data_IF_663432655510
#
_entry.id   IF_663432655510
#
_cell.length_a   1.000
_cell.length_b   1.000
_cell.length_c   1.000
_cell.angle_alpha   90.00
_cell.angle_beta   90.00
_cell.angle_gamma   90.00
#
_symmetry.space_group_name_H-M   'P 1'
#
loop_
_entity.id
_entity.type
_entity.pdbx_description
1 polymer ?
#
# COMPACT_ATOMS: atom_id res chain seq x y z
N UNK A 1 14.08 -19.21 -14.31
CA UNK A 1 13.23 -19.87 -13.95
C UNK A 1 12.21 -18.24 -14.40
N UNK A 2 11.12 -18.60 -14.84
CA UNK A 2 10.03 -17.71 -15.00
C UNK A 2 9.07 -16.87 -13.94
N UNK A 3 9.09 -15.81 -13.08
CA UNK A 3 8.16 -15.49 -12.39
C UNK A 3 6.54 -15.78 -12.56
N UNK A 4 6.39 -16.23 -13.79
CA UNK A 4 4.79 -16.68 -13.90
C UNK A 4 4.87 -17.92 -13.13
N UNK A 5 5.73 -19.24 -12.94
CA UNK A 5 5.61 -20.45 -12.35
C UNK A 5 5.57 -20.47 -10.88
N UNK A 6 6.43 -19.61 -10.13
CA UNK A 6 6.20 -19.47 -8.51
C UNK A 6 4.85 -18.90 -8.41
N UNK A 7 4.00 -19.00 -8.79
CA UNK A 7 2.26 -18.51 -7.88
C UNK A 7 1.17 -19.42 -7.66
N UNK A 8 2.16 -21.14 -8.19
CA UNK A 8 1.24 -22.19 -8.12
C UNK A 8 1.09 -23.35 -6.53
N UNK A 9 2.45 -22.48 -5.66
CA UNK A 9 2.53 -23.26 -4.34
C UNK A 9 2.06 -22.83 -3.43
N UNK A 10 1.77 -21.89 -3.51
CA UNK A 10 1.06 -20.78 -1.93
C UNK A 10 -0.40 -21.02 -1.91
N UNK A 11 -0.89 -21.20 -0.51
CA UNK A 11 -2.40 -21.30 -0.41
C UNK A 11 -2.18 -19.19 -0.38
N UNK A 12 -4.08 -19.41 -0.32
CA UNK A 12 -4.50 -17.92 -0.21
C UNK A 12 -3.99 -17.48 1.13
N UNK A 13 -3.74 -18.10 1.85
CA UNK A 13 -3.40 -17.80 3.56
C UNK A 13 -1.88 -17.56 3.59
N UNK A 14 -0.88 -17.81 2.69
CA UNK A 14 0.35 -17.90 2.62
C UNK A 14 0.67 -16.83 1.32
N UNK A 15 -0.19 -16.20 0.87
CA UNK A 15 -0.26 -15.01 0.26
C UNK A 15 -0.50 -13.66 0.84
N UNK A 16 -0.76 -14.37 2.07
CA UNK A 16 -1.15 -13.07 3.31
C UNK A 16 -0.19 -13.45 3.83
N UNK A 17 1.05 -12.46 4.31
CA UNK A 17 2.02 -11.98 5.06
C UNK A 17 2.15 -11.90 6.41
N UNK A 18 1.44 -13.07 7.65
CA UNK A 18 2.36 -12.75 8.73
C UNK A 18 1.91 -13.83 9.41
N UNK A 19 2.17 -14.08 10.86
CA UNK A 19 1.62 -15.37 11.65
C UNK A 19 0.49 -15.67 11.41
N UNK A 20 -0.50 -14.96 10.66
CA UNK A 20 -1.49 -15.42 10.39
C UNK A 20 -2.14 -14.03 9.09
N UNK A 21 -1.62 -13.68 8.25
CA UNK A 21 -1.57 -13.02 7.18
C UNK A 21 -0.66 -10.98 7.02
N UNK A 22 -0.95 -10.26 6.02
CA UNK A 22 0.05 -9.49 5.85
C UNK A 22 -0.85 -7.92 6.38
N UNK A 23 -0.36 -7.48 7.35
CA UNK A 23 -0.44 -6.09 7.19
C UNK A 23 -0.21 -5.29 5.69
N UNK A 24 -1.46 -4.72 5.67
CA UNK A 24 -0.98 -3.54 5.07
C UNK A 24 -0.90 -2.23 5.85
N UNK A 25 -0.18 -1.30 5.56
CA UNK A 25 0.73 -0.29 6.21
C UNK A 25 0.95 0.93 5.69
N UNK A 26 0.33 2.03 6.57
CA UNK A 26 1.04 3.34 6.12
C UNK A 26 1.65 4.05 6.85
N UNK A 27 3.12 4.31 6.32
CA UNK A 27 3.92 4.85 7.26
C UNK A 27 4.23 6.42 7.11
N UNK A 28 4.49 7.05 7.92
CA UNK A 28 4.82 8.59 8.19
C UNK A 28 6.17 8.59 8.54
N UNK A 29 7.05 8.89 7.63
CA UNK A 29 8.55 9.11 7.62
C UNK A 29 9.10 10.38 7.69
N UNK A 30 9.50 10.77 8.10
CA UNK A 30 10.57 12.38 8.01
C UNK A 30 12.39 11.37 7.56
N UNK A 31 12.74 12.22 6.69
CA UNK A 31 13.72 12.34 6.10
C UNK A 31 14.29 12.95 6.25
N UNK A 32 15.68 12.95 6.70
CA UNK A 32 17.16 13.73 6.91
C UNK A 32 17.75 13.85 5.58
N UNK A 33 17.29 14.68 4.69
CA UNK A 33 18.72 14.42 3.53
C UNK A 33 19.45 15.27 3.05
N UNK A 34 20.70 15.03 3.24
CA UNK A 34 22.26 15.64 3.58
C UNK A 34 22.60 15.60 1.66
N UNK A 35 23.11 16.94 1.25
CA UNK A 35 23.40 17.32 0.28
C UNK A 35 24.97 17.89 0.61
N UNK A 36 26.29 17.11 0.35
CA UNK A 36 27.80 17.73 0.65
C UNK A 36 27.49 17.44 2.34
N UNK A 37 28.50 18.53 2.56
CA UNK A 37 29.06 18.97 3.42
C UNK A 37 28.81 19.98 4.68
N UNK A 38 26.79 20.12 4.18
CA UNK A 38 26.52 21.00 4.29
C UNK A 38 25.29 21.43 4.34
N UNK A 39 24.29 21.24 4.90
CA UNK A 39 22.09 21.24 4.40
C UNK A 39 21.56 19.77 4.07
N UNK A 40 20.59 19.96 5.30
CA UNK A 40 20.61 18.44 5.53
C UNK A 40 18.88 18.17 5.07
N UNK A 41 18.22 19.09 4.46
CA UNK A 41 16.62 19.24 4.33
C UNK A 41 15.76 17.98 4.89
N UNK A 42 14.79 18.43 5.39
CA UNK A 42 13.74 17.60 6.39
C UNK A 42 12.68 17.34 5.24
N UNK A 43 12.72 16.22 5.47
CA UNK A 43 11.25 16.06 4.15
C UNK A 43 10.22 14.76 4.84
N UNK A 44 9.10 15.15 4.62
CA UNK A 44 7.87 14.30 5.49
C UNK A 44 7.59 13.39 4.19
N UNK A 45 7.24 12.11 4.23
CA UNK A 45 6.92 11.15 3.19
C UNK A 45 6.09 10.34 3.89
N UNK A 46 4.61 10.47 3.43
CA UNK A 46 3.60 8.86 3.26
C UNK A 46 3.87 7.85 2.44
N UNK A 47 3.94 6.91 2.58
CA UNK A 47 4.57 5.33 2.20
C UNK A 47 3.37 4.80 2.60
N UNK A 48 2.59 4.15 1.41
CA UNK A 48 1.95 2.86 1.59
C UNK A 48 1.88 1.42 1.07
N UNK A 49 2.61 0.48 2.21
CA UNK A 49 2.42 -0.90 1.72
C UNK A 49 1.68 -2.01 1.68
N UNK A 50 1.17 -2.00 0.39
CA UNK A 50 0.04 -2.65 0.06
C UNK A 50 0.22 -4.25 -0.31
N UNK A 51 -0.42 -5.34 1.01
CA UNK A 51 0.13 -6.91 0.61
C UNK A 51 -0.45 -7.12 -0.90
N UNK A 52 0.22 -8.14 -1.41
CA UNK A 52 0.26 -8.89 -2.51
C UNK A 52 -1.17 -9.33 -2.69
N UNK A 53 -1.68 -10.07 -2.24
CA UNK A 53 -2.72 -10.61 -2.40
C UNK A 53 -4.53 -9.19 -2.48
N UNK A 54 -4.31 -8.82 -1.49
CA UNK A 54 -5.18 -7.12 -1.49
C UNK A 54 -5.00 -6.37 -3.16
N UNK A 55 -3.48 -6.11 -2.94
CA UNK A 55 -2.98 -5.19 -4.35
C UNK A 55 -3.77 -6.03 -5.68
N UNK A 56 -3.70 -7.71 -5.32
CA UNK A 56 -3.69 -8.09 -6.75
C UNK A 56 -5.26 -8.70 -7.17
N UNK A 57 -6.32 -8.43 -5.46
CA UNK A 57 -7.62 -8.56 -5.69
C UNK A 57 -8.09 -7.75 -6.02
N UNK A 58 -8.17 -6.71 -5.93
CA UNK A 58 -8.59 -5.14 -6.37
C UNK A 58 -8.19 -4.59 -7.42
N UNK A 59 -6.97 -4.92 -8.23
CA UNK A 59 -6.33 -5.23 -9.46
C UNK A 59 -7.20 -5.67 -10.60
N UNK A 60 -7.73 -6.91 -9.75
CA UNK A 60 -8.69 -7.86 -10.86
C UNK A 60 -9.54 -7.02 -10.85
N UNK A 61 -10.46 -6.72 -9.89
CA UNK A 61 -11.76 -6.34 -9.55
C UNK A 61 -11.75 -4.67 -9.62
N UNK A 62 -10.75 -3.61 -10.33
CA UNK A 62 -10.46 -2.36 -11.00
C UNK A 62 -11.74 -1.93 -11.15
N UNK A 63 -12.40 -2.50 -12.21
CA UNK A 63 -14.03 -1.63 -12.72
C UNK A 63 -14.50 -1.38 -11.50
N UNK A 64 -14.49 -1.98 -10.46
CA UNK A 64 -15.63 -1.77 -9.54
C UNK A 64 -15.22 -0.80 -8.74
N UNK A 65 -14.08 0.06 -9.06
CA UNK A 65 -13.60 1.10 -8.24
C UNK A 65 -13.23 2.42 -8.84
N UNK A 66 -13.81 2.14 -10.57
CA UNK A 66 -13.26 3.20 -11.28
C UNK A 66 -13.52 4.87 -11.06
N UNK A 67 -14.29 5.38 -10.25
CA UNK A 67 -14.70 6.53 -9.10
C UNK A 67 -14.09 6.71 -8.01
N UNK A 68 -13.37 5.28 -7.49
CA UNK A 68 -12.57 5.68 -6.28
C UNK A 68 -10.87 6.03 -6.87
N UNK A 69 -10.83 7.40 -6.58
CA UNK A 69 -9.50 7.75 -7.36
C UNK A 69 -8.77 7.73 -6.12
N UNK A 70 -8.35 7.42 -5.00
CA UNK A 70 -7.32 6.86 -4.14
C UNK A 70 -6.60 5.40 -4.45
N UNK A 71 -7.64 4.86 -4.62
CA UNK A 71 -7.81 3.30 -5.23
C UNK A 71 -7.04 3.35 -6.81
N UNK A 72 -7.50 4.05 -7.30
CA UNK A 72 -6.74 4.24 -8.57
C UNK A 72 -5.23 4.34 -8.95
N UNK A 73 -5.33 5.81 -8.13
CA UNK A 73 -4.08 6.30 -8.01
C UNK A 73 -2.84 5.30 -6.65
N UNK A 74 -3.06 4.58 -5.89
CA UNK A 74 -2.83 3.79 -5.42
C UNK A 74 -2.57 2.32 -6.24
N UNK A 75 -3.64 1.72 -7.12
CA UNK A 75 -2.78 1.27 -8.35
C UNK A 75 -1.98 1.34 -9.51
N UNK A 76 -1.81 2.61 -10.13
CA UNK A 76 -1.39 3.02 -11.00
C UNK A 76 -0.09 3.41 -10.60
N UNK A 77 0.41 3.70 -9.38
CA UNK A 77 1.93 4.04 -9.04
C UNK A 77 2.45 2.90 -7.85
N UNK A 78 1.80 2.39 -7.41
CA UNK A 78 2.61 0.93 -6.81
C UNK A 78 3.68 0.02 -7.81
N UNK A 79 4.91 0.21 -7.02
CA UNK A 79 5.58 -0.98 -7.28
C UNK A 79 5.90 -2.15 -6.53
N UNK A 80 5.96 -3.11 -6.79
CA UNK A 80 6.13 -4.33 -6.13
C UNK A 80 7.97 -4.30 -5.66
N UNK A 81 7.97 -4.25 -4.05
CA UNK A 81 9.38 -4.10 -3.31
C UNK A 81 9.51 -5.19 -3.07
N UNK A 82 9.13 -6.86 -3.26
CA UNK A 82 9.03 -8.02 -2.41
C UNK A 82 8.40 -7.86 -1.04
N UNK A 83 9.24 -8.75 -0.59
CA UNK A 83 8.71 -9.04 0.92
C UNK A 83 9.89 -8.55 1.75
N UNK A 84 9.56 -7.47 2.86
CA UNK A 84 7.90 -7.68 3.69
C UNK A 84 7.19 -6.38 2.86
N UNK A 85 8.06 -5.71 1.94
CA UNK A 85 6.86 -5.03 1.80
C UNK A 85 6.04 -4.76 0.84
N UNK A 86 5.50 -5.44 0.18
CA UNK A 86 4.52 -5.89 -1.01
C UNK A 86 4.54 -4.73 -1.81
N UNK A 87 3.45 -4.31 -2.43
CA UNK A 87 3.37 -3.50 -3.46
C UNK A 87 3.19 -2.00 -2.75
N UNK A 88 3.97 -1.00 -2.93
CA UNK A 88 4.40 0.39 -2.45
C UNK A 88 4.30 1.36 -3.16
N UNK A 89 3.62 2.32 -2.55
CA UNK A 89 3.23 3.49 -3.71
C UNK A 89 3.51 4.67 -2.47
N UNK A 90 4.10 5.44 -2.74
CA UNK A 90 4.35 7.32 -2.17
C UNK A 90 2.71 7.72 -2.57
N UNK A 91 2.66 8.20 -1.54
CA UNK A 91 1.24 9.14 -1.38
C UNK A 91 1.45 10.50 -0.95
N UNK A 92 2.45 10.90 -0.46
CA UNK A 92 2.58 12.04 -0.95
C UNK A 92 4.19 12.18 0.01
N UNK A 93 4.71 13.53 -0.74
CA UNK A 93 6.42 13.64 -0.34
C UNK A 93 6.54 15.28 -0.06
N UNK A 94 6.84 16.24 0.68
CA UNK A 94 6.71 17.73 0.96
C UNK A 94 7.93 18.03 1.73
N UNK A 95 8.90 18.97 1.50
CA UNK A 95 9.83 19.49 1.92
C UNK A 95 9.39 20.06 3.15
N UNK A 96 9.97 19.41 5.24
CA UNK A 96 9.40 20.15 6.07
C UNK A 96 9.39 21.79 6.21
N UNK A 97 9.03 22.78 5.46
CA UNK A 97 8.85 24.31 5.94
C UNK A 97 8.33 24.71 6.91
N UNK A 98 7.18 24.33 7.10
CA UNK A 98 5.88 24.89 8.38
C UNK A 98 5.64 23.30 8.42
N UNK A 99 4.81 23.86 9.36
CA UNK A 99 4.53 22.68 10.60
C UNK A 99 2.81 22.29 9.56
N UNK A 100 2.27 23.05 8.05
CA UNK A 100 1.11 22.89 7.77
C UNK A 100 1.73 21.45 6.69
N UNK A 101 2.86 21.69 6.64
CA UNK A 101 3.15 20.03 5.51
C UNK A 101 3.03 18.81 6.47
N UNK A 102 3.35 19.01 8.26
CA UNK A 102 3.01 17.60 8.95
C UNK A 102 1.54 17.21 8.85
N UNK A 103 0.85 18.79 8.63
CA UNK A 103 -0.53 18.51 9.11
C UNK A 103 -1.07 17.36 7.52
N UNK A 104 -0.64 18.28 6.74
CA UNK A 104 -1.02 17.66 5.39
C UNK A 104 -0.41 15.76 4.85
N UNK A 105 0.63 15.53 5.59
CA UNK A 105 1.34 14.22 5.58
C UNK A 105 0.50 13.77 6.74
N UNK A 106 -0.76 13.84 7.42
CA UNK A 106 -1.00 13.08 8.69
C UNK A 106 -2.21 13.31 7.96
N UNK A 107 -3.08 14.40 7.25
CA UNK A 107 -4.05 13.80 6.38
C UNK A 107 -4.09 13.06 5.35
N UNK A 108 -2.88 13.02 4.59
CA UNK A 108 -2.51 12.16 3.51
C UNK A 108 -2.44 10.32 4.30
N UNK A 109 -1.92 10.46 5.81
CA UNK A 109 -1.75 9.04 6.18
C UNK A 109 -3.20 8.84 6.45
N UNK A 110 -4.39 9.95 7.06
CA UNK A 110 -5.72 8.96 7.89
C UNK A 110 -6.53 8.79 6.13
N UNK A 111 -5.94 9.68 5.07
CA UNK A 111 -6.85 9.14 3.94
C UNK A 111 -6.51 7.65 3.15
N UNK A 112 -4.82 7.46 3.67
CA UNK A 112 -4.27 6.02 2.63
C UNK A 112 -4.85 5.38 3.89
N UNK A 113 -5.18 5.41 5.41
CA UNK A 113 -5.65 4.38 5.93
C UNK A 113 -6.74 4.02 5.50
N UNK A 114 -8.01 4.89 5.45
CA UNK A 114 -9.57 4.21 5.01
C UNK A 114 -9.61 3.81 3.67
N UNK A 115 -8.46 4.13 2.78
CA UNK A 115 -8.20 3.66 1.53
C UNK A 115 -7.90 1.56 1.58
N UNK A 116 -6.96 1.73 2.20
CA UNK A 116 -6.53 0.70 2.46
C UNK A 116 -7.56 -0.79 3.35
N UNK A 117 -8.20 0.29 4.92
CA UNK A 117 -9.19 -0.51 4.74
C UNK A 117 -10.30 -0.90 4.01
N UNK A 118 -10.77 0.13 3.29
CA UNK A 118 -12.00 -0.27 2.52
C UNK A 118 -11.07 -1.60 1.29
N UNK A 119 -9.99 -1.62 0.88
CA UNK A 119 -9.74 -2.44 -0.20
C UNK A 119 -9.74 -3.79 0.90
N UNK A 120 -9.37 -3.50 2.19
CA UNK A 120 -9.30 -5.02 2.56
C UNK A 120 -10.52 -5.49 3.17
N UNK A 121 -11.52 -4.79 3.33
CA UNK A 121 -12.97 -5.10 3.48
C UNK A 121 -13.57 -6.23 2.20
N UNK A 122 -13.24 -5.36 0.78
CA UNK A 122 -13.36 -6.05 -0.29
C UNK A 122 -13.18 -7.84 -0.28
N UNK A 123 -11.64 -7.79 0.13
CA UNK A 123 -11.00 -8.56 -0.23
C UNK A 123 -11.76 -9.87 1.11
N UNK A 124 -12.30 -9.02 2.20
CA UNK A 124 -12.44 -10.03 3.31
C UNK A 124 -13.75 -10.60 2.67
N UNK A 125 -14.42 -9.87 2.43
CA UNK A 125 -15.97 -10.13 1.38
C UNK A 125 -15.83 -10.85 0.45
N UNK A 126 -14.90 -11.26 -0.72
CA UNK A 126 -14.56 -11.92 -1.90
C UNK A 126 -14.33 -13.53 -1.26
N UNK A 127 -13.23 -13.72 -0.07
CA UNK A 127 -13.11 -14.48 0.44
C UNK A 127 -14.13 -15.13 1.02
N UNK A 128 -15.17 -14.79 1.53
CA UNK A 128 -16.13 -15.27 2.17
C UNK A 128 -16.90 -15.57 1.47
N UNK A 129 -17.47 -14.82 0.23
CA UNK A 129 -18.07 -15.75 -0.61
C UNK A 129 -17.81 -16.89 -1.30
N UNK A 130 -16.08 -17.18 -1.73
CA UNK A 130 -15.29 -18.16 -1.82
C UNK A 130 -15.92 -19.42 -1.22
N UNK A 131 -15.77 -19.57 0.47
CA UNK A 131 -15.94 -20.44 1.21
C UNK A 131 -17.39 -20.91 1.51
N UNK A 132 -18.29 -20.14 1.31
CA UNK A 132 -19.65 -19.78 0.94
C UNK A 132 -20.36 -21.23 -0.47
N UNK A 133 -19.35 -21.20 -1.22
CA UNK A 133 -19.65 -22.21 -2.65
C UNK A 133 -19.23 -23.53 -2.62
N UNK A 134 -17.99 -23.49 -1.39
CA UNK A 134 -17.13 -24.32 -1.21
C UNK A 134 -18.15 -25.48 -0.12
#
# INVERSE_FOLDING_TARGET
>A
MNAKQRNQQYSVADRLWGVDGPYSQVHLIVETRILDDRVSRIFVVVEVSINPYTYECIRAHRALFKSDEMIQQLLDHSEYRGQPDGYVSMAFSDEYTDAQVMEDALDATDRCKHTIIKMHKFVMQQLNKERAKN
#
